data_IF_750407533416
#
_entry.id   IF_750407533416
#
_cell.length_a   1.000
_cell.length_b   1.000
_cell.length_c   1.000
_cell.angle_alpha   90.00
_cell.angle_beta   90.00
_cell.angle_gamma   90.00
#
_symmetry.space_group_name_H-M   'P 1'
#
loop_
_entity.id
_entity.type
_entity.pdbx_description
1 polymer ?
#
# COMPACT_ATOMS: atom_id res chain seq x y z
N UNK A 1 -17.89 -41.29 -5.09
CA UNK A 1 -17.39 -40.07 -4.02
C UNK A 1 -17.75 -38.89 -4.00
N UNK A 2 -18.49 -38.49 -3.16
CA UNK A 2 -19.13 -37.07 -3.47
C UNK A 2 -18.11 -36.07 -3.47
N UNK A 3 -17.90 -35.38 -4.53
CA UNK A 3 -16.92 -34.11 -4.34
C UNK A 3 -17.67 -32.88 -3.68
N UNK A 4 -17.30 -32.75 -1.98
CA UNK A 4 -17.50 -32.22 -1.18
C UNK A 4 -17.19 -30.37 -1.53
N UNK A 5 -18.38 -29.77 -2.57
CA UNK A 5 -18.19 -28.47 -2.55
C UNK A 5 -17.99 -27.81 -1.22
N UNK A 6 -16.86 -27.65 -0.82
CA UNK A 6 -16.15 -26.74 0.31
C UNK A 6 -16.34 -25.08 -0.05
N UNK A 7 -17.83 -24.65 -0.41
CA UNK A 7 -17.73 -23.30 -0.39
C UNK A 7 -16.95 -22.31 0.28
N UNK A 8 -15.76 -22.21 -0.23
CA UNK A 8 -14.70 -21.01 0.43
C UNK A 8 -15.81 -19.82 0.91
N UNK A 9 -16.08 -19.85 2.12
CA UNK A 9 -16.43 -18.52 2.82
C UNK A 9 -15.85 -17.59 2.04
N UNK A 10 -17.07 -16.59 1.38
CA UNK A 10 -16.83 -15.49 0.82
C UNK A 10 -15.95 -14.59 2.56
N UNK A 11 -14.65 -14.19 2.61
CA UNK A 11 -13.77 -13.30 2.94
C UNK A 11 -14.81 -11.81 2.88
N UNK A 12 -15.26 -11.52 4.13
CA UNK A 12 -16.32 -10.71 4.34
C UNK A 12 -14.92 -9.33 3.79
N UNK A 13 -15.11 -8.62 2.85
CA UNK A 13 -13.83 -7.56 2.69
C UNK A 13 -14.29 -6.50 3.35
N UNK A 14 -13.40 -6.33 4.24
CA UNK A 14 -13.55 -5.13 5.25
C UNK A 14 -14.19 -4.26 4.36
N UNK A 15 -15.08 -3.21 5.34
CA UNK A 15 -14.80 -1.90 4.58
C UNK A 15 -13.76 -1.01 3.71
N UNK A 16 -14.23 -0.50 2.44
CA UNK A 16 -13.19 -0.16 1.56
C UNK A 16 -13.34 1.40 0.81
N UNK A 17 -12.82 2.38 0.89
CA UNK A 17 -12.77 3.64 -0.08
C UNK A 17 -12.37 3.81 -1.21
N UNK A 18 -12.20 4.07 -1.99
CA UNK A 18 -11.19 4.77 -3.45
C UNK A 18 -11.97 6.55 -3.41
N UNK A 19 -10.90 7.60 -3.25
CA UNK A 19 -10.82 9.00 -2.79
C UNK A 19 -9.69 9.27 -3.87
N UNK A 20 -10.25 9.46 -5.07
CA UNK A 20 -9.74 11.04 -6.31
C UNK A 20 -9.26 12.33 -5.53
N UNK A 21 -8.44 12.11 -4.88
CA UNK A 21 -7.40 13.44 -4.67
C UNK A 21 -7.02 14.32 -5.78
N UNK A 22 -7.64 15.34 -5.88
CA UNK A 22 -7.14 16.25 -7.17
C UNK A 22 -5.70 16.98 -7.25
N UNK A 23 -5.45 16.36 -9.07
CA UNK A 23 -3.52 16.88 -8.98
C UNK A 23 -3.40 17.99 -8.91
N UNK A 24 -3.89 19.08 -8.33
CA UNK A 24 -3.61 20.15 -8.49
C UNK A 24 -3.18 20.55 -7.05
N UNK A 25 -3.41 19.31 -5.90
CA UNK A 25 -2.60 19.37 -5.14
C UNK A 25 -0.79 18.81 -4.87
N UNK A 26 -0.45 18.26 -6.04
CA UNK A 26 0.89 17.32 -6.15
C UNK A 26 1.65 18.66 -5.94
N UNK A 27 2.00 19.39 -5.91
CA UNK A 27 2.97 20.85 -6.05
C UNK A 27 3.12 21.16 -4.53
N UNK A 28 2.27 21.44 -3.86
CA UNK A 28 2.23 21.54 -2.23
C UNK A 28 2.45 20.06 -1.41
N UNK A 29 1.97 18.62 -1.59
CA UNK A 29 2.67 17.71 -1.13
C UNK A 29 3.81 17.61 -1.90
N UNK A 30 4.40 18.18 -2.65
CA UNK A 30 5.82 17.77 -2.89
C UNK A 30 6.90 18.72 -2.26
N UNK A 31 5.96 19.87 -2.31
CA UNK A 31 6.61 20.79 -1.07
C UNK A 31 6.84 20.32 0.41
N UNK A 32 5.22 19.93 0.98
CA UNK A 32 5.89 19.44 2.09
C UNK A 32 6.88 18.56 2.47
N UNK A 33 7.06 17.28 1.28
CA UNK A 33 7.81 16.17 1.01
C UNK A 33 9.17 16.56 1.22
N UNK A 34 9.68 17.96 0.22
CA UNK A 34 10.96 18.34 0.09
C UNK A 34 11.39 19.06 1.58
N UNK A 35 10.27 19.59 2.44
CA UNK A 35 11.00 20.42 3.55
C UNK A 35 10.67 19.11 4.49
N UNK A 36 10.14 18.23 4.96
CA UNK A 36 10.41 16.99 5.57
C UNK A 36 11.99 16.21 5.22
N UNK A 37 11.71 15.67 3.75
CA UNK A 37 13.69 15.30 3.90
C UNK A 37 14.62 16.07 3.96
N UNK A 38 14.56 17.65 3.91
CA UNK A 38 15.61 18.60 4.24
C UNK A 38 15.74 18.90 5.15
N UNK A 39 14.53 18.89 6.49
CA UNK A 39 15.14 19.34 7.98
C UNK A 39 14.39 18.43 9.17
N UNK A 40 13.61 17.23 8.55
CA UNK A 40 12.96 16.19 9.23
C UNK A 40 11.84 16.94 9.76
N UNK A 41 11.00 17.94 9.20
CA UNK A 41 10.06 18.55 9.63
C UNK A 41 9.37 19.03 8.77
N UNK A 42 7.58 18.86 8.65
CA UNK A 42 6.88 19.78 7.39
C UNK A 42 6.37 21.52 8.43
N UNK A 43 6.30 22.03 7.36
CA UNK A 43 5.96 23.51 8.39
C UNK A 43 4.61 23.47 8.37
N UNK A 44 4.27 23.36 9.51
CA UNK A 44 2.73 23.95 9.50
C UNK A 44 1.87 24.37 8.73
N UNK A 45 2.42 25.96 8.30
CA UNK A 45 1.78 26.82 7.53
C UNK A 45 1.02 26.06 6.23
N UNK A 46 2.70 25.44 5.78
CA UNK A 46 2.23 24.78 4.34
C UNK A 46 1.28 23.46 4.42
N UNK A 47 1.20 22.82 5.36
CA UNK A 47 0.47 21.68 5.82
C UNK A 47 -1.19 21.86 5.87
N UNK A 48 -0.72 23.13 6.61
CA UNK A 48 -2.61 23.77 7.02
C UNK A 48 -3.23 24.38 5.69
N UNK A 49 -2.59 24.72 4.89
CA UNK A 49 -3.16 25.42 3.75
C UNK A 49 -3.25 24.53 2.70
N UNK A 50 -2.38 23.64 2.57
CA UNK A 50 -2.71 22.17 1.82
C UNK A 50 -4.12 21.85 2.38
N UNK A 51 -4.20 21.33 3.74
CA UNK A 51 -5.43 20.85 4.18
C UNK A 51 -6.39 21.39 4.22
N UNK A 52 -6.35 22.65 4.15
CA UNK A 52 -7.96 23.57 3.75
C UNK A 52 -8.26 23.78 2.63
N UNK A 53 -7.48 23.82 1.37
CA UNK A 53 -7.52 23.82 0.35
C UNK A 53 -8.33 21.92 -0.03
N UNK A 54 -7.39 21.06 0.22
CA UNK A 54 -7.97 19.53 0.68
C UNK A 54 -9.64 19.80 0.51
N UNK A 55 -9.94 20.26 1.71
CA UNK A 55 -11.53 20.33 2.20
C UNK A 55 -12.22 20.84 1.76
N UNK A 56 -11.63 22.11 0.87
CA UNK A 56 -12.53 22.73 -0.10
C UNK A 56 -12.85 22.29 -0.94
N UNK A 57 -12.58 21.19 -1.46
CA UNK A 57 -12.82 20.18 -2.54
C UNK A 57 -14.18 18.86 -2.09
N UNK A 58 -14.82 18.37 -3.24
CA UNK A 58 -15.68 16.90 -3.02
C UNK A 58 -15.37 16.08 -2.27
N UNK A 59 -13.49 15.57 -3.11
CA UNK A 59 -13.13 14.65 -2.38
C UNK A 59 -12.84 14.89 -1.11
N UNK A 60 -11.81 15.95 -0.95
CA UNK A 60 -11.62 16.36 1.01
C UNK A 60 -12.93 16.41 1.73
N UNK A 61 -14.39 16.83 1.36
CA UNK A 61 -15.33 16.51 2.38
C UNK A 61 -15.77 15.11 2.48
N UNK A 62 -15.62 14.45 1.37
CA UNK A 62 -15.94 12.87 1.44
C UNK A 62 -14.99 11.70 2.33
N UNK A 63 -13.36 12.80 2.38
CA UNK A 63 -12.43 12.19 2.99
C UNK A 63 -12.95 13.15 4.82
N UNK A 64 -13.20 13.77 4.99
CA UNK A 64 -13.37 14.08 6.58
C UNK A 64 -15.05 13.55 6.55
N UNK A 65 -15.74 13.41 5.97
CA UNK A 65 -16.81 12.42 6.77
C UNK A 65 -16.47 11.25 6.63
N UNK A 66 -15.70 10.24 6.41
CA UNK A 66 -15.00 9.14 6.91
C UNK A 66 -13.91 8.97 8.15
N UNK A 67 -13.27 10.34 8.10
CA UNK A 67 -11.99 10.00 9.23
C UNK A 67 -12.50 11.29 10.16
N UNK A 68 -13.80 10.23 11.08
CA UNK A 68 -14.54 11.66 12.50
C UNK A 68 -13.82 11.74 13.52
N UNK A 69 -12.17 10.75 13.77
CA UNK A 69 -11.56 10.78 14.41
C UNK A 69 -11.73 9.13 15.01
N UNK A 70 -12.56 8.50 14.94
CA UNK A 70 -13.09 7.58 15.69
C UNK A 70 -12.48 6.04 14.76
N UNK A 71 -13.02 6.70 13.78
CA UNK A 71 -12.70 5.09 12.42
C UNK A 71 -11.17 5.14 12.26
N UNK A 72 -10.86 3.92 12.10
CA UNK A 72 -9.03 3.51 12.56
C UNK A 72 -8.88 3.14 10.65
N UNK A 73 -8.12 4.15 10.06
CA UNK A 73 -8.04 3.48 8.22
C UNK A 73 -6.57 3.24 8.11
N UNK A 74 -6.39 2.19 7.36
CA UNK A 74 -4.91 2.23 6.49
C UNK A 74 -5.28 2.62 5.61
N UNK A 75 -4.17 2.91 5.08
CA UNK A 75 -4.03 4.10 3.84
C UNK A 75 -3.14 3.75 2.72
N UNK A 76 -3.04 3.73 1.46
CA UNK A 76 -2.48 3.67 -0.24
C UNK A 76 -2.72 4.37 -0.96
N UNK A 77 -1.65 4.49 -1.58
CA UNK A 77 -1.20 5.06 -2.95
C UNK A 77 -1.98 3.70 -3.96
N UNK A 78 -1.75 4.04 -5.63
CA UNK A 78 -2.46 2.93 -6.29
C UNK A 78 -1.84 1.81 -5.84
N UNK A 79 -0.17 1.60 -5.80
CA UNK A 79 0.71 0.82 -5.88
C UNK A 79 1.24 0.28 -4.61
N UNK A 80 1.54 1.55 -3.81
CA UNK A 80 2.12 1.55 -2.43
C UNK A 80 1.47 2.01 -1.14
N UNK A 81 1.60 1.28 0.02
CA UNK A 81 1.40 1.79 1.38
C UNK A 81 2.61 2.97 1.76
N UNK A 82 2.11 3.71 2.51
CA UNK A 82 2.87 5.03 2.98
C UNK A 82 3.49 4.18 4.08
N UNK A 83 3.88 2.94 4.36
CA UNK A 83 4.70 2.35 5.41
C UNK A 83 5.99 2.93 6.14
N UNK A 84 6.64 3.63 5.06
CA UNK A 84 8.00 3.81 5.42
C UNK A 84 7.95 5.32 6.00
N UNK A 85 6.88 5.91 5.99
CA UNK A 85 6.31 7.33 6.70
C UNK A 85 6.80 7.11 8.12
N UNK A 86 7.75 8.26 8.78
CA UNK A 86 7.81 8.09 9.87
C UNK A 86 6.66 8.33 11.30
N UNK A 87 5.64 8.61 10.56
CA UNK A 87 4.71 9.02 11.50
C UNK A 87 3.56 7.92 12.68
N UNK A 88 4.47 6.52 12.02
CA UNK A 88 4.30 5.23 12.71
C UNK A 88 3.53 4.41 11.80
N UNK A 89 4.86 4.15 11.21
CA UNK A 89 4.72 2.09 10.35
C UNK A 89 3.78 1.45 10.83
N UNK A 90 2.22 1.50 11.10
CA UNK A 90 1.94 0.57 11.72
C UNK A 90 0.88 1.24 12.45
N UNK A 91 0.55 2.45 11.97
CA UNK A 91 -0.68 3.41 13.37
C UNK A 91 -1.45 3.35 11.99
N UNK A 92 -3.19 3.28 12.59
CA UNK A 92 -4.13 3.68 12.10
C UNK A 92 -3.69 5.23 11.42
N UNK A 93 -4.73 5.40 10.07
CA UNK A 93 -4.91 7.11 10.42
C UNK A 93 -6.63 7.75 10.50
N UNK A 94 -6.67 8.63 11.33
CA UNK A 94 -8.15 9.21 11.81
C UNK A 94 -8.33 10.24 11.40
N UNK A 95 -7.23 10.99 10.98
CA UNK A 95 -7.62 12.60 10.94
C UNK A 95 -7.39 12.34 9.11
N UNK A 96 -7.89 13.67 8.22
CA UNK A 96 -7.39 14.08 7.34
C UNK A 96 -5.76 14.61 7.08
N UNK A 97 -5.49 14.86 8.46
CA UNK A 97 -3.55 15.51 8.77
C UNK A 97 -3.26 14.28 9.14
N UNK A 98 -3.58 12.84 9.49
CA UNK A 98 -2.77 11.94 9.49
C UNK A 98 -2.48 11.24 8.23
N UNK A 99 -3.44 11.38 7.22
CA UNK A 99 -3.04 10.95 6.01
C UNK A 99 -2.10 11.35 5.15
N UNK A 100 -2.60 13.30 5.20
CA UNK A 100 -1.71 13.96 4.31
C UNK A 100 -0.25 13.81 5.05
N UNK A 101 0.02 13.86 6.25
CA UNK A 101 1.37 13.95 6.66
C UNK A 101 1.99 12.66 6.59
N UNK A 102 1.31 11.37 6.65
CA UNK A 102 1.92 10.02 6.08
C UNK A 102 2.23 10.17 4.68
N UNK A 103 1.48 10.75 3.73
CA UNK A 103 1.68 10.58 2.58
C UNK A 103 3.14 12.02 1.85
N UNK A 104 3.17 12.98 2.79
CA UNK A 104 4.17 13.56 2.80
C UNK A 104 5.17 13.42 3.33
N UNK A 105 5.43 12.21 3.84
CA UNK A 105 6.46 12.01 4.81
C UNK A 105 7.29 10.53 4.05
N UNK A 106 6.48 10.45 3.36
CA UNK A 106 7.12 9.11 2.76
C UNK A 106 7.68 8.76 1.19
N UNK A 107 8.45 8.35 1.25
CA UNK A 107 9.50 7.98 0.12
C UNK A 107 8.70 7.13 -1.17
N UNK A 108 7.96 6.07 -0.78
CA UNK A 108 7.11 5.23 -1.57
C UNK A 108 6.04 6.17 -1.99
N UNK A 109 5.37 7.04 -1.19
CA UNK A 109 4.17 7.74 -2.09
C UNK A 109 4.98 8.98 -2.16
N UNK A 110 5.98 9.82 -2.28
CA UNK A 110 6.63 10.55 -3.06
C UNK A 110 7.09 10.03 -4.55
N UNK A 111 7.42 8.69 -4.95
CA UNK A 111 7.43 8.01 -5.83
C UNK A 111 6.28 7.97 -6.91
N UNK A 112 5.18 7.24 -6.02
CA UNK A 112 3.90 7.22 -6.15
C UNK A 112 3.42 7.91 -7.09
N UNK A 113 3.77 9.52 -6.52
CA UNK A 113 2.96 10.76 -6.95
C UNK A 113 3.75 11.45 -8.37
N UNK A 114 5.14 11.21 -8.24
CA UNK A 114 6.42 11.65 -9.35
C UNK A 114 6.12 10.79 -10.58
N UNK A 115 5.88 9.14 -10.69
CA UNK A 115 5.01 8.00 -11.64
C UNK A 115 4.03 8.89 -12.32
N UNK A 116 2.58 8.95 -11.38
CA UNK A 116 1.05 9.53 -11.32
C UNK A 116 1.81 11.03 -12.37
N UNK A 117 2.49 11.70 -11.96
CA UNK A 117 2.87 12.96 -12.67
C UNK A 117 3.39 12.59 -13.74
N UNK A 118 4.67 12.14 -14.37
CA UNK A 118 4.66 11.49 -15.73
C UNK A 118 4.06 11.02 -15.87
N UNK A 119 3.39 10.40 -15.68
CA UNK A 119 2.22 9.21 -16.49
C UNK A 119 1.24 10.20 -17.37
N UNK A 120 0.99 11.06 -16.25
CA UNK A 120 -0.49 12.44 -16.42
C UNK A 120 0.03 13.20 -17.90
N UNK A 121 1.14 13.84 -17.64
CA UNK A 121 1.72 14.25 -18.72
C UNK A 121 1.85 13.32 -19.77
N UNK A 122 2.84 12.30 -20.07
CA UNK A 122 3.26 11.66 -20.82
C UNK A 122 1.98 11.39 -22.20
N UNK A 123 1.12 11.40 -21.29
CA UNK A 123 -0.89 10.78 -21.86
C UNK A 123 -1.44 11.99 -22.13
N UNK A 124 -0.94 13.18 -22.03
CA UNK A 124 -1.69 15.06 -22.07
C UNK A 124 -3.23 14.70 -21.23
N UNK A 125 -3.04 13.90 -20.19
CA UNK A 125 -4.51 13.59 -18.98
C UNK A 125 -4.34 14.81 -17.53
N UNK A 126 -5.20 14.45 -17.21
CA UNK A 126 -5.13 15.21 -15.93
C UNK A 126 -4.78 14.23 -15.00
N UNK A 127 -3.74 14.77 -13.61
CA UNK A 127 -3.35 13.77 -13.41
C UNK A 127 -4.65 13.54 -12.24
N UNK A 128 -4.35 12.30 -11.65
CA UNK A 128 -5.34 10.98 -10.49
C UNK A 128 -4.58 10.90 -9.39
N UNK A 129 -4.51 11.64 -8.26
CA UNK A 129 -4.50 10.39 -7.06
C UNK A 129 -5.37 10.10 -6.30
N UNK A 130 -4.87 8.79 -6.56
CA UNK A 130 -5.65 7.75 -6.32
C UNK A 130 -5.31 7.55 -4.62
N UNK A 131 -6.45 7.31 -3.51
CA UNK A 131 -6.18 7.00 -2.44
C UNK A 131 -6.79 5.69 -1.60
N UNK A 132 -6.47 4.85 -1.12
CA UNK A 132 -7.62 3.57 -0.94
C UNK A 132 -7.65 3.77 0.72
N UNK A 133 -8.50 3.91 1.34
CA UNK A 133 -8.88 3.65 2.51
C UNK A 133 -9.47 2.43 2.68
N UNK A 134 -8.41 1.40 3.49
CA UNK A 134 -9.24 -0.14 4.43
C UNK A 134 -9.38 0.15 5.51
N UNK A 135 -10.67 -0.46 5.98
CA UNK A 135 -10.91 -0.52 7.69
C UNK A 135 -9.54 -1.30 8.02
N UNK A 136 -9.02 -0.48 9.41
CA UNK A 136 -7.73 -0.81 9.99
C UNK A 136 -8.48 -2.20 10.49
N UNK A 137 -7.93 -2.85 11.04
CA UNK A 137 -8.02 -3.85 11.69
C UNK A 137 -6.64 -4.85 12.55
N UNK A 138 -7.31 -4.39 13.77
CA UNK A 138 -6.47 -4.60 15.38
C UNK A 138 -5.95 -6.06 15.32
N UNK A 139 -6.93 -6.68 14.43
CA UNK A 139 -6.22 -8.73 14.64
C UNK A 139 -5.21 -9.13 13.63
N UNK A 140 -5.14 -8.03 12.73
CA UNK A 140 -4.35 -8.13 11.77
C UNK A 140 -2.52 -8.28 12.53
N UNK A 141 -2.01 -9.50 12.65
CA UNK A 141 -0.60 -9.78 13.22
C UNK A 141 0.79 -9.80 11.73
N UNK A 142 1.82 -8.62 12.13
CA UNK A 142 2.48 -8.83 11.09
C UNK A 142 3.64 -9.67 11.11
N UNK A 143 3.69 -10.24 12.02
CA UNK A 143 4.22 -12.09 11.84
C UNK A 143 3.42 -13.30 11.27
N UNK A 144 1.71 -12.35 10.30
CA UNK A 144 1.53 -13.74 10.01
C UNK A 144 1.09 -13.16 8.87
N UNK A 145 1.73 -12.01 8.41
CA UNK A 145 1.92 -11.78 7.26
C UNK A 145 3.14 -12.56 5.91
N UNK A 146 2.52 -12.86 5.07
CA UNK A 146 3.93 -13.48 3.84
C UNK A 146 3.73 -13.09 2.42
N UNK A 147 4.82 -12.90 1.77
CA UNK A 147 4.59 -12.75 0.47
C UNK A 147 4.55 -13.90 -0.17
N UNK A 148 3.84 -14.01 -1.28
CA UNK A 148 4.25 -14.72 -2.26
C UNK A 148 4.32 -14.67 -3.64
N UNK A 149 5.36 -15.40 -3.89
CA UNK A 149 5.46 -15.14 -5.45
C UNK A 149 5.38 -16.11 -6.36
N UNK A 150 4.77 -15.53 -7.89
CA UNK A 150 4.05 -16.41 -8.96
C UNK A 150 4.53 -15.87 -10.29
N UNK A 151 4.95 -17.13 -10.94
CA UNK A 151 5.59 -16.52 -12.07
C UNK A 151 4.61 -17.69 -13.24
N UNK A 152 4.18 -17.80 -14.64
CA UNK A 152 3.54 -17.43 -15.69
C UNK A 152 2.43 -19.16 -15.25
N UNK A 153 2.61 -20.04 -14.98
CA UNK A 153 1.83 -21.12 -14.89
C UNK A 153 1.01 -21.41 -14.34
N UNK A 154 0.26 -20.59 -13.55
CA UNK A 154 -0.73 -20.76 -12.98
C UNK A 154 -2.36 -19.98 -13.28
N UNK A 155 -2.25 -18.94 -14.25
CA UNK A 155 -3.68 -18.03 -14.40
C UNK A 155 -2.76 -17.45 -16.21
N UNK A 156 -3.38 -18.50 -17.21
CA UNK A 156 -3.06 -17.89 -18.59
C UNK A 156 -4.08 -16.43 -18.95
N UNK A 157 -4.93 -15.88 -17.87
CA UNK A 157 -5.75 -14.86 -18.10
C UNK A 157 -5.21 -13.72 -17.48
N UNK A 158 -3.86 -13.62 -16.53
CA UNK A 158 -4.01 -12.76 -15.32
C UNK A 158 -3.09 -11.48 -16.15
N UNK A 159 -1.94 -12.38 -16.77
CA UNK A 159 -0.43 -11.16 -16.66
C UNK A 159 0.55 -11.77 -17.84
N UNK A 160 0.38 -11.24 -18.82
CA UNK A 160 2.22 -11.54 -19.39
C UNK A 160 3.62 -11.24 -18.58
N UNK A 161 3.45 -11.22 -17.03
CA UNK A 161 4.10 -10.54 -16.59
C UNK A 161 3.88 -11.02 -14.91
N UNK A 162 5.19 -11.34 -14.30
CA UNK A 162 4.54 -12.10 -13.09
C UNK A 162 4.09 -11.76 -12.02
N UNK A 163 3.53 -11.78 -11.15
CA UNK A 163 3.18 -10.86 -9.91
C UNK A 163 3.41 -11.47 -8.43
N UNK A 164 3.79 -10.72 -7.20
CA UNK A 164 3.80 -10.75 -5.94
C UNK A 164 2.27 -10.51 -5.54
N UNK A 165 2.18 -11.27 -4.60
CA UNK A 165 1.01 -10.31 -3.63
C UNK A 165 1.08 -10.88 -2.02
N UNK A 166 0.83 -9.56 -0.98
CA UNK A 166 0.91 -9.91 0.59
C UNK A 166 -0.25 -10.76 1.25
N UNK A 167 -0.20 -12.10 1.56
CA UNK A 167 -1.48 -12.57 2.42
C UNK A 167 -0.97 -12.40 3.81
N UNK A 168 -1.93 -12.24 4.52
CA UNK A 168 -2.26 -12.40 6.15
C UNK A 168 -2.95 -13.92 6.66
N UNK A 169 -2.25 -14.88 7.01
CA UNK A 169 -2.95 -15.69 7.86
C UNK A 169 -3.75 -15.39 9.23
N UNK A 170 -5.05 -15.38 9.00
CA UNK A 170 -5.73 -15.17 10.23
C UNK A 170 -6.07 -16.08 11.02
N UNK A 171 -6.33 -15.52 12.59
CA UNK A 171 -6.48 -17.11 13.47
C UNK A 171 -7.16 -18.29 13.58
N UNK A 172 -8.21 -17.94 12.21
CA UNK A 172 -9.21 -19.09 12.26
C UNK A 172 -8.72 -20.23 10.90
N UNK A 173 -7.79 -19.73 10.44
CA UNK A 173 -6.46 -20.49 8.85
C UNK A 173 -7.24 -20.25 7.85
N UNK A 174 -7.78 -19.13 7.60
CA UNK A 174 -8.48 -18.31 6.43
C UNK A 174 -6.91 -17.47 6.21
N UNK A 175 -6.97 -17.31 4.73
CA UNK A 175 -6.09 -16.36 4.07
C UNK A 175 -6.51 -15.16 3.99
N UNK A 176 -6.33 -13.76 4.25
CA UNK A 176 -6.51 -12.75 3.44
C UNK A 176 -5.79 -12.24 2.97
N UNK A 177 -6.04 -11.97 1.71
CA UNK A 177 -5.50 -11.11 0.55
C UNK A 177 -4.97 -9.91 0.77
N UNK A 178 -4.15 -9.23 0.88
CA UNK A 178 -3.36 -7.86 1.45
C UNK A 178 -2.83 -6.79 0.16
N UNK A 179 -2.12 -6.95 -0.15
CA UNK A 179 -1.52 -6.86 -1.44
C UNK A 179 -1.08 -7.35 -3.11
N UNK A 180 -1.41 -6.63 -4.05
CA UNK A 180 -0.91 -7.07 -5.21
C UNK A 180 0.50 -5.90 -5.92
N UNK A 181 1.42 -6.97 -6.01
CA UNK A 181 2.73 -6.42 -6.01
C UNK A 181 2.95 -6.38 -7.34
N UNK A 182 3.96 -5.68 -8.34
CA UNK A 182 4.53 -5.76 -9.95
C UNK A 182 5.61 -6.88 -9.19
N UNK A 183 6.26 -7.74 -10.07
CA UNK A 183 7.05 -8.86 -9.81
C UNK A 183 8.22 -8.35 -10.78
N UNK A 184 9.83 -9.35 -9.81
CA UNK A 184 10.73 -9.29 -10.74
C UNK A 184 11.76 -8.36 -10.26
N UNK A 185 13.21 -8.38 -10.37
CA UNK A 185 14.31 -7.53 -10.23
C UNK A 185 14.35 -5.96 -10.37
N UNK A 186 14.00 -5.61 -11.13
CA UNK A 186 13.63 -4.42 -12.01
C UNK A 186 12.12 -3.80 -11.58
N UNK A 187 11.24 -4.48 -10.53
CA UNK A 187 9.96 -4.29 -9.93
C UNK A 187 10.57 -3.04 -8.52
N UNK A 188 10.00 -2.50 -8.31
CA UNK A 188 10.43 -1.49 -6.38
C UNK A 188 10.09 -2.13 -5.76
N UNK A 189 9.45 -3.36 -5.71
CA UNK A 189 9.09 -3.98 -4.91
C UNK A 189 10.54 -5.26 -3.97
N UNK A 190 10.07 -5.27 -2.76
CA UNK A 190 11.47 -6.02 -2.28
C UNK A 190 10.92 -7.73 -2.35
N UNK A 191 12.13 -8.47 -2.03
CA UNK A 191 12.15 -10.00 -2.26
C UNK A 191 12.02 -10.34 -0.53
N UNK A 192 11.45 -10.00 0.22
CA UNK A 192 11.90 -9.89 1.75
C UNK A 192 13.00 -10.72 2.37
N UNK A 193 12.88 -12.22 2.28
CA UNK A 193 14.10 -12.66 2.79
C UNK A 193 14.67 -13.41 1.49
N UNK A 194 14.61 -13.42 0.40
CA UNK A 194 14.61 -14.14 -1.07
C UNK A 194 15.76 -12.85 -0.98
N UNK A 195 16.74 -12.85 -2.19
CA UNK A 195 16.88 -11.88 -3.15
C UNK A 195 16.76 -12.03 -4.50
N UNK A 196 16.63 -11.48 -5.45
CA UNK A 196 16.05 -11.34 -6.64
C UNK A 196 17.30 -11.73 -7.52
N UNK A 197 18.29 -12.01 -7.66
CA UNK A 197 19.47 -12.59 -8.68
C UNK A 197 20.10 -13.45 -7.88
N UNK A 198 20.55 -13.62 -6.84
CA UNK A 198 20.51 -14.87 -6.17
C UNK A 198 19.40 -16.33 -6.42
N UNK A 199 18.46 -15.90 -6.15
CA UNK A 199 16.88 -16.92 -5.80
C UNK A 199 16.50 -16.41 -6.94
N UNK A 200 16.87 -16.10 -7.95
CA UNK A 200 15.74 -15.83 -9.09
C UNK A 200 15.37 -17.56 -9.38
N UNK A 201 16.12 -18.44 -9.74
CA UNK A 201 16.11 -19.23 -10.41
C UNK A 201 14.21 -19.91 -9.43
N UNK A 202 14.40 -19.94 -8.16
CA UNK A 202 13.11 -20.54 -7.41
C UNK A 202 11.99 -19.40 -7.25
N UNK A 203 12.29 -17.92 -7.38
CA UNK A 203 11.54 -17.11 -7.55
C UNK A 203 11.11 -17.13 -9.08
N UNK A 204 11.57 -17.03 -9.72
CA UNK A 204 11.16 -17.31 -11.33
C UNK A 204 10.51 -18.81 -11.58
N UNK A 205 10.29 -19.59 -10.68
CA UNK A 205 9.92 -21.04 -10.67
C UNK A 205 10.41 -22.25 -11.94
N UNK A 206 11.66 -21.62 -11.90
CA UNK A 206 12.88 -22.57 -12.61
C UNK A 206 12.68 -23.97 -11.54
N UNK A 207 13.13 -23.67 -10.62
CA UNK A 207 13.22 -24.65 -9.18
C UNK A 207 12.12 -24.96 -8.02
N UNK A 208 12.10 -25.64 -7.57
CA UNK A 208 11.14 -25.80 -6.53
C UNK A 208 10.86 -25.00 -5.43
N UNK A 209 9.46 -24.19 -5.48
CA UNK A 209 9.19 -23.00 -4.52
C UNK A 209 9.81 -23.74 -2.96
N UNK A 210 10.36 -22.44 -2.41
CA UNK A 210 10.90 -22.36 -0.83
C UNK A 210 10.15 -21.25 -0.66
N UNK A 211 9.80 -21.79 1.05
CA UNK A 211 9.18 -20.98 2.37
C UNK A 211 10.41 -20.53 3.06
N UNK A 212 10.40 -19.55 3.38
CA UNK A 212 11.09 -18.66 4.37
C UNK A 212 10.19 -17.81 5.52
N UNK A 213 11.33 -17.83 6.63
CA UNK A 213 10.72 -17.13 7.73
C UNK A 213 11.79 -16.56 8.50
N UNK A 214 11.57 -15.60 9.47
CA UNK A 214 12.13 -15.06 10.53
C UNK A 214 11.68 -16.45 11.68
N UNK A 215 13.19 -16.17 11.98
CA UNK A 215 13.05 -17.19 13.73
C UNK A 215 13.48 -16.47 14.60
N UNK A 216 12.13 -16.19 15.48
CA UNK A 216 12.53 -15.15 16.85
C UNK A 216 13.66 -15.68 17.92
N UNK A 217 14.65 -15.24 17.87
CA UNK A 217 16.02 -15.65 18.61
C UNK A 217 15.21 -15.58 20.26
N UNK A 218 15.12 -16.26 20.50
CA UNK A 218 14.95 -16.15 22.26
C UNK A 218 16.23 -16.10 22.40
N UNK A 219 16.26 -14.35 22.65
CA UNK A 219 17.61 -13.87 23.53
C UNK A 219 17.64 -15.02 24.57
N UNK A 220 18.83 -15.91 24.76
CA UNK A 220 19.22 -16.36 25.70
C UNK A 220 18.92 -15.23 27.74
#
# INVERSE_FOLDING_TARGET
MAHSNRQIPRSTGGEYHEIVIPGFLYEDMMRCHSAWVTTGHIHNAVLEEMLETLKSTKAGRELVSLLDGERKWFIRLGHMSSKDSPMGSGLPSLTVRDIMTKLCTSMRAYTCLQREKAHAEKEDKEMKIKLMLNRWDEGMHPGTEFRVFLTEYVIDMLLEHGFSFDVALERNSTVQLVEINPFGALSPCGACLFNWILDGKVLYGIEEGRFAMTLDEKRP
#
